data_IF_973131846367
#
_entry.id   IF_973131846367
#
_cell.length_a   1.000
_cell.length_b   1.000
_cell.length_c   1.000
_cell.angle_alpha   90.00
_cell.angle_beta   90.00
_cell.angle_gamma   90.00
#
_symmetry.space_group_name_H-M   'P 1'
#
loop_
_entity.id
_entity.type
_entity.pdbx_description
1 polymer ?
#
# COMPACT_ATOMS: atom_id res chain seq x y z
N UNK A 1 0.49 -38.90 0.28
CA UNK A 1 -0.23 -38.29 0.26
C UNK A 1 -0.06 -36.88 1.01
N UNK A 2 0.49 -35.98 -0.13
CA UNK A 2 1.26 -35.07 0.27
C UNK A 2 0.78 -33.49 -0.74
N UNK A 3 0.14 -32.89 1.01
CA UNK A 3 -0.16 -31.45 0.52
C UNK A 3 -1.76 -31.20 0.53
N UNK A 4 -2.53 -32.00 2.03
CA UNK A 4 -3.09 -31.22 2.65
C UNK A 4 -2.83 -30.33 3.40
N UNK A 5 -4.07 -29.22 3.33
CA UNK A 5 -3.70 -28.03 4.87
C UNK A 5 -2.91 -27.23 4.88
N UNK A 6 -3.00 -25.99 4.08
CA UNK A 6 -2.90 -24.53 4.21
C UNK A 6 -4.14 -24.00 4.20
N UNK A 7 -5.04 -23.97 5.65
CA UNK A 7 -5.80 -23.71 6.05
C UNK A 7 -6.17 -22.28 6.45
N UNK A 8 -5.18 -21.85 6.30
CA UNK A 8 -5.15 -20.41 7.54
C UNK A 8 -3.85 -19.98 7.16
N UNK A 9 -4.15 -18.44 7.12
CA UNK A 9 -3.33 -17.35 6.62
C UNK A 9 -3.05 -16.28 7.49
N UNK A 10 -1.96 -15.61 8.01
CA UNK A 10 -1.87 -14.63 8.83
C UNK A 10 -1.48 -13.35 8.22
N UNK A 11 -2.45 -12.05 8.72
CA UNK A 11 -2.26 -11.00 8.52
C UNK A 11 -0.93 -10.56 8.74
N UNK A 12 -0.30 -10.18 8.14
CA UNK A 12 1.03 -9.44 8.66
C UNK A 12 0.81 -7.63 8.93
N UNK A 13 0.17 -7.43 8.02
CA UNK A 13 0.79 -5.81 8.20
C UNK A 13 -0.52 -5.24 6.35
N UNK A 14 -0.94 -4.23 7.07
CA UNK A 14 -1.71 -3.39 6.29
C UNK A 14 -1.02 -2.41 5.37
N UNK A 15 -0.67 -2.25 4.14
CA UNK A 15 0.27 -1.37 3.29
C UNK A 15 -0.99 -0.44 3.00
N UNK A 16 -2.52 -0.89 3.24
CA UNK A 16 -3.32 0.33 3.23
C UNK A 16 -3.97 0.20 4.06
N UNK A 17 -4.86 1.35 4.59
CA UNK A 17 -5.55 1.82 5.98
C UNK A 17 -7.32 1.33 5.55
N UNK A 18 -7.90 1.31 6.38
CA UNK A 18 -9.46 1.19 6.00
C UNK A 18 -10.04 2.28 6.09
N UNK A 19 -10.94 2.29 5.33
CA UNK A 19 -10.84 3.63 4.28
C UNK A 19 -10.27 4.24 3.21
N UNK A 20 -9.08 3.86 2.91
CA UNK A 20 -8.17 4.21 2.36
C UNK A 20 -8.24 3.82 0.58
N UNK A 21 -8.05 4.97 -0.46
CA UNK A 21 -8.42 4.76 -1.73
C UNK A 21 -6.76 3.83 -2.13
N UNK A 22 -7.45 2.78 -3.09
CA UNK A 22 -6.58 2.00 -3.48
C UNK A 22 -6.35 1.97 -4.77
N UNK A 23 -5.07 1.59 -5.78
CA UNK A 23 -5.87 1.19 -7.71
C UNK A 23 -5.60 -0.30 -8.12
N UNK A 24 -5.83 -0.72 -9.10
CA UNK A 24 -6.03 -1.66 -9.15
C UNK A 24 -4.70 -2.07 -9.57
N UNK A 25 -4.12 -3.04 -9.07
CA UNK A 25 -2.88 -3.73 -9.00
C UNK A 25 -1.92 -3.44 -8.01
N UNK A 26 -2.80 -2.71 -7.18
CA UNK A 26 -1.46 -2.13 -6.30
C UNK A 26 -1.65 -3.39 -4.70
N UNK A 27 -0.45 -2.70 -4.33
CA UNK A 27 -0.48 -3.85 -2.90
C UNK A 27 -1.13 -2.79 -1.71
N UNK A 28 -1.66 -4.02 -0.89
CA UNK A 28 -3.06 -3.23 0.16
C UNK A 28 -2.55 -3.93 1.01
N UNK A 29 -1.75 -5.36 1.12
CA UNK A 29 -1.59 -6.01 2.94
C UNK A 29 -0.34 -6.92 2.18
N UNK A 30 0.03 -7.49 3.28
CA UNK A 30 0.96 -8.44 3.57
C UNK A 30 0.63 -9.95 4.00
N UNK A 31 0.25 -11.17 3.50
CA UNK A 31 -0.03 -12.19 4.57
C UNK A 31 1.00 -13.51 4.47
N UNK A 32 1.10 -14.34 5.77
CA UNK A 32 1.97 -15.18 5.93
C UNK A 32 1.08 -16.34 6.16
N UNK A 33 1.78 -16.98 5.68
CA UNK A 33 1.88 -18.79 5.77
C UNK A 33 2.84 -19.41 6.39
N UNK A 34 2.52 -20.76 6.88
CA UNK A 34 3.72 -22.00 7.27
C UNK A 34 4.77 -21.80 6.70
N UNK A 35 4.45 -21.33 5.32
CA UNK A 35 5.69 -21.79 4.31
C UNK A 35 6.20 -20.73 3.33
N UNK A 36 5.42 -19.83 3.40
CA UNK A 36 5.46 -18.58 2.45
C UNK A 36 4.86 -17.02 2.62
N UNK A 37 5.35 -16.01 2.32
CA UNK A 37 4.85 -15.08 2.20
C UNK A 37 3.88 -14.43 1.04
N UNK A 38 2.93 -13.69 1.09
CA UNK A 38 2.10 -13.65 -0.55
C UNK A 38 1.83 -11.63 0.43
N UNK A 39 2.03 -11.44 -0.99
CA UNK A 39 1.49 -9.96 -1.60
C UNK A 39 0.00 -10.16 -1.51
N UNK A 40 -1.07 -8.92 -1.26
CA UNK A 40 -2.09 -9.24 -1.30
C UNK A 40 -2.04 -7.57 -2.30
N UNK A 41 -2.63 -7.84 -4.01
CA UNK A 41 -2.57 -6.36 -4.58
C UNK A 41 -4.73 -6.51 -4.77
N UNK A 42 -4.84 -5.19 -5.16
CA UNK A 42 -6.32 -4.51 -4.91
C UNK A 42 -6.40 -5.13 -6.57
N UNK A 43 -7.40 -5.59 -6.74
CA UNK A 43 -8.58 -6.32 -8.32
C UNK A 43 -9.01 -5.19 -8.52
N UNK A 44 -9.54 -4.19 -8.06
CA UNK A 44 -10.03 -2.73 -8.56
C UNK A 44 -9.75 -1.42 -8.04
N UNK A 45 -9.73 -0.45 -8.71
CA UNK A 45 -9.60 0.89 -7.89
C UNK A 45 -10.95 1.23 -6.85
N UNK A 46 -10.64 1.62 -5.84
CA UNK A 46 -11.36 1.74 -4.96
C UNK A 46 -11.42 2.13 -3.55
N UNK A 47 -12.13 2.00 -3.01
CA UNK A 47 -12.32 2.30 -1.05
C UNK A 47 -11.81 1.34 -0.77
N UNK A 48 -10.81 1.06 -0.10
CA UNK A 48 -10.66 -0.52 0.57
C UNK A 48 -11.31 -0.36 2.17
N UNK A 49 -12.07 -1.73 2.25
CA UNK A 49 -12.93 -1.75 3.94
C UNK A 49 -12.50 -3.28 4.15
N UNK A 50 -11.16 -2.80 5.36
CA UNK A 50 -10.72 -4.15 5.97
C UNK A 50 -11.75 -4.43 7.06
N UNK A 51 -11.67 -6.30 7.51
CA UNK A 51 -12.51 -6.89 8.04
C UNK A 51 -11.85 -7.32 9.54
N UNK A 52 -10.49 -7.42 9.38
CA UNK A 52 -9.56 -7.60 10.04
C UNK A 52 -8.55 -7.06 10.23
N UNK A 53 -7.77 -7.19 11.58
CA UNK A 53 -6.19 -6.32 12.26
C UNK A 53 -5.25 -6.92 12.07
N UNK A 54 -4.11 -5.92 12.02
CA UNK A 54 -2.79 -6.72 11.38
C UNK A 54 -2.06 -7.86 12.90
N UNK A 55 -2.41 -8.96 12.24
CA UNK A 55 -1.81 -10.11 13.53
C UNK A 55 -2.94 -10.83 12.89
N UNK A 56 -4.05 -11.10 13.20
CA UNK A 56 -5.15 -11.87 12.76
C UNK A 56 -5.16 -12.82 11.85
N UNK A 57 -5.69 -14.00 11.99
CA UNK A 57 -5.58 -15.22 10.84
C UNK A 57 -7.25 -15.55 10.32
N UNK A 58 -6.85 -15.52 9.67
CA UNK A 58 -7.58 -15.37 8.09
C UNK A 58 -7.88 -17.02 7.49
N UNK A 59 -8.63 -17.25 7.45
CA UNK A 59 -9.13 -19.01 6.77
C UNK A 59 -9.15 -18.73 5.44
N UNK A 60 -8.51 -19.91 4.75
CA UNK A 60 -8.57 -19.81 3.40
C UNK A 60 -10.30 -19.88 3.00
N UNK A 61 -10.77 -18.98 1.71
CA UNK A 61 -11.55 -18.50 1.21
C UNK A 61 -12.43 -17.11 2.38
N UNK A 62 -12.43 -17.36 3.44
CA UNK A 62 -12.84 -16.07 3.69
C UNK A 62 -12.33 -14.77 3.26
N UNK A 63 -13.27 -13.17 3.57
CA UNK A 63 -13.00 -12.42 2.89
C UNK A 63 -13.17 -11.43 3.76
N UNK A 64 -11.26 -11.20 3.54
CA UNK A 64 -10.87 -10.30 4.26
C UNK A 64 -11.09 -9.05 3.97
N UNK A 65 -11.15 -8.67 3.20
CA UNK A 65 -11.35 -7.28 2.81
C UNK A 65 -12.76 -6.44 1.74
N UNK A 66 -12.69 -5.67 1.57
CA UNK A 66 -13.60 -5.65 0.38
C UNK A 66 -13.05 -4.25 -0.47
N UNK A 67 -13.28 -3.94 -1.90
CA UNK A 67 -12.96 -3.20 -2.43
C UNK A 67 -13.94 -2.24 -2.99
N UNK A 68 -14.24 -1.36 -2.63
CA UNK A 68 -15.65 -0.54 -2.94
C UNK A 68 -15.49 0.43 -4.45
N UNK A 69 -15.79 -0.19 -5.70
CA UNK A 69 -15.19 0.60 -6.73
C UNK A 69 -16.44 1.42 -7.19
N UNK A 70 -17.57 1.69 -6.39
CA UNK A 70 -18.25 2.68 -6.56
C UNK A 70 -17.86 4.00 -6.26
N UNK A 71 -16.50 4.13 -5.28
CA UNK A 71 -16.04 5.59 -4.59
C UNK A 71 -15.75 5.82 -6.11
N UNK A 72 -15.81 6.46 -6.44
CA UNK A 72 -15.28 7.72 -7.26
C UNK A 72 -13.50 8.33 -6.44
N UNK A 73 -12.83 7.73 -7.28
CA UNK A 73 -11.34 8.31 -6.61
C UNK A 73 -11.47 9.69 -6.05
N UNK A 74 -10.83 9.90 -5.03
CA UNK A 74 -10.52 11.55 -4.60
C UNK A 74 -10.48 11.87 -5.58
N UNK A 75 -10.85 13.21 -5.91
CA UNK A 75 -10.44 13.74 -6.60
C UNK A 75 -9.59 14.98 -5.68
N UNK A 76 -7.92 14.35 -5.61
CA UNK A 76 -7.38 14.80 -5.00
C UNK A 76 -7.49 16.55 -5.63
N UNK A 77 -7.82 17.74 -4.74
CA UNK A 77 -8.00 18.61 -5.21
C UNK A 77 -6.62 19.16 -5.25
N UNK A 78 -6.44 19.85 -6.73
CA UNK A 78 -5.51 20.29 -7.09
C UNK A 78 -5.34 21.76 -6.66
N UNK A 79 -4.75 21.89 -5.32
CA UNK A 79 -3.85 22.91 -4.76
C UNK A 79 -2.64 22.13 -4.86
N UNK A 80 -1.73 22.14 -6.16
CA UNK A 80 -1.24 23.51 -6.42
C UNK A 80 -0.02 23.97 -5.62
N UNK A 81 0.87 23.16 -5.73
CA UNK A 81 1.98 23.90 -5.82
C UNK A 81 3.11 23.56 -7.11
N UNK A 82 2.71 24.22 -8.17
CA UNK A 82 3.52 24.67 -9.15
C UNK A 82 5.40 24.72 -9.09
N UNK A 83 6.06 24.26 -9.57
CA UNK A 83 7.91 24.06 -9.88
C UNK A 83 8.29 25.44 -9.34
N UNK A 84 9.33 26.10 -8.58
CA UNK A 84 10.56 25.71 -9.90
C UNK A 84 11.95 25.08 -9.52
N UNK A 85 12.47 24.51 -10.11
CA UNK A 85 14.21 24.19 -10.03
C UNK A 85 14.77 25.90 -10.03
N UNK A 86 15.19 25.08 -8.61
CA UNK A 86 16.65 26.19 -8.10
C UNK A 86 17.33 25.36 -7.07
N UNK A 87 18.71 25.16 -7.01
CA UNK A 87 19.67 26.40 -7.10
C UNK A 87 21.17 25.45 -8.17
N UNK A 88 21.25 25.78 -8.52
CA UNK A 88 22.82 25.64 -9.74
C UNK A 88 23.40 26.35 -9.38
N UNK A 89 24.48 25.66 -7.96
CA UNK A 89 26.14 26.42 -7.50
C UNK A 89 27.00 26.51 -8.58
N UNK A 90 26.97 27.78 -8.97
CA UNK A 90 28.99 28.56 -9.69
C UNK A 90 28.86 29.34 -8.79
N UNK A 91 29.91 29.25 -7.48
CA UNK A 91 30.98 30.24 -7.25
C UNK A 91 32.04 29.35 -6.34
N UNK A 92 33.05 29.19 -6.68
CA UNK A 92 34.03 30.12 -6.81
C UNK A 92 34.93 29.98 -5.58
N UNK A 93 36.40 30.22 -5.68
CA UNK A 93 37.14 30.25 -4.82
C UNK A 93 37.17 31.29 -3.77
N UNK A 94 37.48 31.20 -2.71
CA UNK A 94 37.50 32.31 -1.74
C UNK A 94 39.64 31.92 -1.35
N UNK A 95 39.72 32.97 -1.92
CA UNK A 95 41.93 33.83 -1.82
C UNK A 95 41.27 34.94 -1.21
N UNK A 96 42.01 35.57 -0.20
CA UNK A 96 42.35 36.62 0.16
C UNK A 96 42.90 36.31 1.59
N UNK A 97 43.90 36.75 1.42
CA UNK A 97 45.08 36.81 2.75
C UNK A 97 44.49 37.86 3.61
N UNK A 98 44.69 38.16 5.29
CA UNK A 98 45.11 38.96 6.26
C UNK A 98 45.63 38.69 6.91
#
# INVERSE_FOLDING_TARGET
TVGESITEVTLLKWVKKDGAYVQRDEVIAELESEKATFEVNAEKAGILHTKFAEGDTINIGDVMAQIDDTAAAPTASATAATAPVEVATPTTANLTVN
#
